data_IF_501190853452
#
_entry.id   IF_501190853452
#
_cell.length_a   1.000
_cell.length_b   1.000
_cell.length_c   1.000
_cell.angle_alpha   90.00
_cell.angle_beta   90.00
_cell.angle_gamma   90.00
#
_symmetry.space_group_name_H-M   'P 1'
#
loop_
_entity.id
_entity.type
_entity.pdbx_description
1 polymer ?
#
# COMPACT_ATOMS: atom_id res chain seq x y z
N UNK A 1 -11.43 2.27 28.84
CA UNK A 1 -11.19 3.73 28.74
C UNK A 1 -10.55 3.77 27.27
N UNK A 2 -10.90 4.32 26.38
CA UNK A 2 -10.35 4.67 24.64
C UNK A 2 -9.15 5.04 25.07
N UNK A 3 -7.75 4.35 24.66
CA UNK A 3 -6.36 5.01 24.83
C UNK A 3 -6.64 6.37 23.44
N UNK A 4 -6.42 7.23 23.96
CA UNK A 4 -5.95 8.73 23.20
C UNK A 4 -4.35 8.44 22.87
N UNK A 5 -4.62 7.44 21.51
CA UNK A 5 -3.50 7.50 20.68
C UNK A 5 -2.65 8.63 20.18
N UNK A 6 -3.15 9.98 20.17
CA UNK A 6 -2.40 10.87 19.69
C UNK A 6 -2.02 11.50 21.17
N UNK A 7 -2.16 11.05 22.15
CA UNK A 7 -1.87 11.62 23.17
C UNK A 7 -0.26 10.97 23.29
N UNK A 8 -0.90 9.87 24.21
CA UNK A 8 0.34 8.84 23.62
C UNK A 8 1.16 8.88 22.74
N UNK A 9 1.35 8.99 21.48
CA UNK A 9 2.23 9.16 20.88
C UNK A 9 3.09 10.67 21.17
N UNK A 10 2.22 11.46 21.32
CA UNK A 10 2.78 12.56 21.72
C UNK A 10 3.89 12.64 22.81
N UNK A 11 3.68 11.83 23.60
CA UNK A 11 3.99 12.00 24.78
C UNK A 11 5.27 10.78 24.74
N UNK A 12 5.50 9.47 23.72
CA UNK A 12 6.84 9.09 23.31
C UNK A 12 7.92 9.70 22.18
N UNK A 13 6.73 10.74 21.81
CA UNK A 13 7.67 11.79 20.45
C UNK A 13 8.57 12.58 21.46
N UNK A 14 7.91 12.86 22.11
CA UNK A 14 8.57 14.33 23.33
C UNK A 14 9.37 13.46 23.69
N UNK A 15 10.18 12.26 24.91
CA UNK A 15 10.67 11.35 24.79
C UNK A 15 12.33 11.24 24.18
N UNK A 16 11.56 10.94 23.19
CA UNK A 16 12.46 10.60 21.72
C UNK A 16 12.85 11.75 21.29
N UNK A 17 12.40 12.55 21.47
CA UNK A 17 12.81 14.05 20.89
C UNK A 17 14.33 14.36 21.77
N UNK A 18 14.16 14.19 23.23
CA UNK A 18 14.70 14.27 24.40
C UNK A 18 16.32 13.51 24.39
N UNK A 19 15.56 12.21 23.97
CA UNK A 19 16.88 11.46 24.03
C UNK A 19 17.68 11.49 22.66
N UNK A 20 17.36 11.56 21.56
CA UNK A 20 18.27 11.66 20.50
C UNK A 20 18.68 10.28 19.85
N UNK A 21 18.86 9.44 20.42
CA UNK A 21 19.89 7.85 20.45
C UNK A 21 19.78 7.64 19.13
N UNK A 22 18.56 7.73 18.58
CA UNK A 22 18.03 6.92 17.19
C UNK A 22 18.45 7.61 15.84
N UNK A 23 18.56 9.07 16.04
CA UNK A 23 18.62 10.42 15.45
C UNK A 23 19.16 9.76 14.18
N UNK A 24 20.15 9.17 14.12
CA UNK A 24 20.55 8.60 12.55
C UNK A 24 20.02 7.38 11.77
N UNK A 25 18.79 6.96 12.38
CA UNK A 25 18.02 5.44 12.16
C UNK A 25 17.26 5.92 10.50
N UNK A 26 16.14 6.82 11.13
CA UNK A 26 15.65 7.30 9.84
C UNK A 26 14.90 8.87 9.26
N UNK A 27 14.32 9.20 8.67
CA UNK A 27 13.37 10.34 8.23
C UNK A 27 12.85 10.96 9.49
N UNK A 28 12.78 9.83 10.34
CA UNK A 28 11.54 10.55 11.43
C UNK A 28 12.03 11.55 12.60
N UNK A 29 13.43 11.13 13.10
CA UNK A 29 13.99 11.54 14.35
C UNK A 29 14.68 12.68 13.54
N UNK A 30 15.41 12.80 12.55
CA UNK A 30 15.80 14.40 12.04
C UNK A 30 14.56 15.17 11.64
N UNK A 31 13.31 14.76 11.17
CA UNK A 31 12.06 15.66 11.24
C UNK A 31 11.77 15.82 12.63
N UNK A 32 11.87 15.13 13.62
CA UNK A 32 11.47 15.20 15.05
C UNK A 32 12.07 16.18 15.49
N UNK A 33 13.44 16.17 15.17
CA UNK A 33 14.64 17.09 16.32
C UNK A 33 14.55 18.79 15.53
N UNK A 34 13.70 18.87 14.67
CA UNK A 34 13.27 20.61 14.31
C UNK A 34 12.16 20.95 14.92
N UNK A 35 11.30 19.81 15.83
CA UNK A 35 9.98 20.53 16.10
C UNK A 35 10.62 20.60 17.87
N UNK A 36 10.05 21.55 18.17
CA UNK A 36 9.94 21.98 20.11
C UNK A 36 8.54 21.33 20.66
N UNK A 37 7.29 21.64 19.89
CA UNK A 37 6.50 21.11 20.44
C UNK A 37 5.82 20.38 19.26
N UNK A 38 4.99 19.00 19.49
CA UNK A 38 4.26 18.53 18.79
C UNK A 38 2.80 18.39 18.30
N UNK A 39 2.37 19.47 17.13
CA UNK A 39 0.94 19.67 16.98
C UNK A 39 0.51 18.61 16.05
N UNK A 40 -0.74 18.34 16.06
CA UNK A 40 -1.46 16.73 15.32
C UNK A 40 -0.75 16.58 13.87
N UNK A 41 -0.78 17.96 13.48
CA UNK A 41 -0.23 17.87 12.14
C UNK A 41 1.44 17.63 12.06
N UNK A 42 2.13 17.45 13.03
CA UNK A 42 3.72 17.48 13.05
C UNK A 42 3.44 16.15 13.12
N UNK A 43 2.80 15.20 14.07
CA UNK A 43 2.39 13.98 14.42
C UNK A 43 1.90 13.05 13.30
N UNK A 44 1.12 13.62 12.66
CA UNK A 44 0.59 13.33 11.14
C UNK A 44 1.83 13.19 10.36
N UNK A 45 2.34 13.75 10.17
CA UNK A 45 3.78 13.92 9.15
C UNK A 45 4.55 12.81 9.51
N UNK A 46 5.00 12.82 10.72
CA UNK A 46 6.10 12.14 11.61
C UNK A 46 5.55 10.39 11.35
N UNK A 47 4.12 10.35 11.29
CA UNK A 47 3.46 9.07 11.34
C UNK A 47 3.64 8.36 9.69
N UNK A 48 3.05 9.06 8.87
CA UNK A 48 3.24 8.98 7.59
C UNK A 48 5.11 8.88 7.08
N UNK A 49 6.13 9.40 7.69
CA UNK A 49 7.07 9.10 7.16
C UNK A 49 7.55 8.01 7.85
N UNK A 50 6.82 7.15 8.82
CA UNK A 50 7.26 6.41 9.63
C UNK A 50 7.30 4.97 8.85
N UNK A 51 7.96 3.96 8.59
CA UNK A 51 7.78 2.72 7.73
C UNK A 51 7.45 1.55 8.46
N UNK A 52 7.48 1.81 9.57
CA UNK A 52 7.53 0.75 10.80
C UNK A 52 8.52 -0.40 10.85
N UNK A 53 9.80 -0.05 10.83
CA UNK A 53 10.89 -0.97 10.54
C UNK A 53 11.41 -1.52 11.53
N UNK A 54 10.91 -0.92 12.74
CA UNK A 54 10.87 -1.49 14.19
C UNK A 54 12.35 -1.07 15.07
N UNK A 55 13.82 -1.04 14.00
CA UNK A 55 14.88 -0.86 14.23
C UNK A 55 15.08 0.14 15.69
N UNK A 56 13.89 1.02 15.52
CA UNK A 56 14.27 2.16 16.52
C UNK A 56 13.94 1.41 18.18
N UNK A 57 12.58 0.87 18.04
CA UNK A 57 12.07 -0.26 19.29
C UNK A 57 13.57 -1.21 19.71
N UNK A 58 14.24 -2.11 18.85
CA UNK A 58 14.68 -3.03 19.36
C UNK A 58 16.36 -2.34 19.92
N UNK A 59 16.37 -1.24 19.62
CA UNK A 59 17.73 -0.56 19.58
C UNK A 59 17.40 0.06 20.97
N UNK A 60 15.71 0.59 21.70
CA UNK A 60 15.56 1.24 22.92
C UNK A 60 15.75 0.74 24.16
N UNK A 61 16.56 1.27 25.22
CA UNK A 61 16.59 1.17 26.46
C UNK A 61 15.12 1.33 27.24
N UNK A 62 15.13 2.03 26.53
CA UNK A 62 13.15 2.52 27.42
C UNK A 62 12.07 1.70 26.99
N UNK A 63 12.24 0.95 26.40
CA UNK A 63 10.76 -0.18 26.06
C UNK A 63 10.69 -0.84 27.37
N UNK A 64 9.44 -1.60 27.49
CA UNK A 64 9.18 -2.45 28.55
C UNK A 64 10.00 -3.39 29.07
N UNK A 65 10.44 -3.57 29.77
CA UNK A 65 9.70 -3.23 31.38
C UNK A 65 10.30 -1.80 31.96
N UNK A 66 10.69 -0.59 30.87
CA UNK A 66 11.17 0.48 31.43
C UNK A 66 9.67 0.96 32.16
N UNK A 67 10.13 2.36 32.79
CA UNK A 67 8.71 2.84 33.14
C UNK A 67 8.05 3.44 31.97
N UNK A 68 8.90 4.39 31.17
CA UNK A 68 8.50 4.71 30.44
C UNK A 68 7.85 3.56 28.92
N UNK A 69 7.94 2.57 29.27
CA UNK A 69 7.56 1.77 28.47
C UNK A 69 7.06 2.29 26.63
N UNK A 70 8.43 2.93 25.76
CA UNK A 70 8.05 3.27 25.05
C UNK A 70 8.26 2.36 23.40
N UNK A 71 7.50 2.87 22.67
CA UNK A 71 6.63 1.79 21.57
C UNK A 71 6.47 2.87 20.60
N UNK A 72 7.29 3.39 20.11
CA UNK A 72 7.28 4.41 19.15
C UNK A 72 6.71 4.16 17.82
N UNK A 73 7.08 2.71 17.10
CA UNK A 73 6.24 1.72 16.31
C UNK A 73 5.08 1.78 16.03
N UNK A 74 4.14 1.82 17.46
CA UNK A 74 3.16 1.37 17.32
C UNK A 74 2.35 2.58 17.71
N UNK A 75 3.14 3.15 18.71
CA UNK A 75 2.33 4.82 18.68
C UNK A 75 2.02 5.71 17.34
N UNK A 76 3.15 5.73 16.30
CA UNK A 76 3.14 6.22 15.07
C UNK A 76 2.06 5.17 14.50
N UNK A 77 2.07 4.08 14.35
CA UNK A 77 1.16 3.20 13.46
C UNK A 77 -0.39 3.66 14.05
N UNK A 78 -0.96 3.57 14.87
CA UNK A 78 -2.09 4.01 15.28
C UNK A 78 -2.74 5.87 14.90
N UNK A 79 -1.54 6.66 14.95
CA UNK A 79 -1.90 7.83 14.23
C UNK A 79 -1.90 7.69 12.60
N UNK A 80 -0.90 7.29 12.16
CA UNK A 80 -1.05 6.84 10.74
C UNK A 80 -2.09 6.54 10.65
N UNK A 81 -3.03 5.57 10.85
CA UNK A 81 -4.31 5.12 10.23
C UNK A 81 -5.50 5.60 10.79
N UNK A 82 -5.51 6.68 12.01
CA UNK A 82 -6.71 7.26 12.06
C UNK A 82 -6.34 8.46 11.06
N UNK A 83 -4.83 9.15 10.77
CA UNK A 83 -4.75 10.43 9.90
C UNK A 83 -5.37 9.85 8.32
N UNK A 84 -5.02 8.52 8.34
CA UNK A 84 -6.17 7.95 6.83
C UNK A 84 -7.44 8.00 6.86
N UNK A 85 -8.31 7.36 8.13
CA UNK A 85 -9.40 7.47 8.35
C UNK A 85 -9.98 8.79 7.94
N UNK A 86 -9.41 10.03 9.01
CA UNK A 86 -9.76 11.64 9.23
C UNK A 86 -9.50 12.39 7.46
N UNK A 87 -8.77 12.16 7.02
CA UNK A 87 -8.24 12.52 5.82
C UNK A 87 -9.29 11.99 4.15
N UNK A 88 -9.62 11.04 4.72
CA UNK A 88 -10.22 10.02 3.47
C UNK A 88 -12.05 10.39 3.06
N UNK A 89 -12.37 10.93 2.26
CA UNK A 89 -13.71 11.17 1.61
C UNK A 89 -14.52 9.79 1.27
N UNK A 90 -15.82 9.07 1.17
CA UNK A 90 -16.39 10.10 2.79
C UNK A 90 -15.56 9.02 4.23
N UNK A 91 -15.67 9.78 5.00
CA UNK A 91 -14.77 9.38 6.49
C UNK A 91 -15.57 7.96 7.08
N UNK A 92 -17.02 8.07 6.85
CA UNK A 92 -17.71 6.50 7.15
C UNK A 92 -17.73 6.05 6.66
N UNK A 93 -16.92 5.52 5.23
CA UNK A 93 -16.70 4.25 4.26
C UNK A 93 -15.60 4.10 4.96
N UNK A 94 -14.39 4.65 4.71
CA UNK A 94 -13.03 4.78 5.64
C UNK A 94 -13.07 4.22 6.92
N UNK A 95 -14.04 4.48 7.92
CA UNK A 95 -14.38 3.80 9.27
C UNK A 95 -14.49 2.46 8.82
N UNK A 96 -15.23 2.22 8.24
CA UNK A 96 -16.03 0.86 8.22
C UNK A 96 -14.88 -0.46 6.81
N UNK A 97 -14.77 -0.13 6.18
CA UNK A 97 -13.54 -0.24 5.54
C UNK A 97 -12.22 -0.65 6.29
N UNK A 98 -11.78 -0.06 7.45
CA UNK A 98 -10.62 -0.03 8.41
C UNK A 98 -10.87 -0.79 9.49
N UNK A 99 -12.27 -0.92 9.56
CA UNK A 99 -12.59 -1.53 10.83
C UNK A 99 -13.01 -3.68 10.40
N UNK A 100 -14.18 -3.46 9.25
CA UNK A 100 -14.44 -4.71 8.16
C UNK A 100 -14.03 -4.55 7.39
N UNK A 101 -13.11 -4.90 6.72
CA UNK A 101 -12.78 -4.46 5.51
C UNK A 101 -12.16 -6.05 4.90
N UNK A 102 -12.14 -7.44 5.87
CA UNK A 102 -12.35 -8.47 5.44
C UNK A 102 -13.83 -8.92 4.93
N UNK A 103 -15.00 -8.30 5.30
CA UNK A 103 -16.00 -8.78 5.27
C UNK A 103 -16.75 -7.84 3.82
N UNK A 104 -15.91 -6.17 3.86
CA UNK A 104 -16.66 -5.60 3.06
C UNK A 104 -16.02 -6.38 1.69
N UNK A 105 -14.33 -6.46 1.62
CA UNK A 105 -13.43 -7.24 0.44
C UNK A 105 -14.60 -8.31 0.45
N UNK A 106 -14.69 -9.19 0.81
CA UNK A 106 -15.31 -10.23 0.49
C UNK A 106 -16.43 -10.29 0.07
N UNK A 107 -17.63 -9.83 0.62
CA UNK A 107 -18.69 -8.94 0.01
C UNK A 107 -18.43 -8.62 -1.65
N UNK A 108 -17.50 -7.56 -1.78
CA UNK A 108 -17.75 -7.55 -3.06
C UNK A 108 -17.03 -7.88 -4.22
N UNK A 109 -15.95 -8.69 -3.65
CA UNK A 109 -15.29 -9.71 -4.59
C UNK A 109 -16.57 -10.71 -5.03
N UNK A 110 -17.17 -11.56 -3.74
CA UNK A 110 -18.35 -12.35 -4.03
C UNK A 110 -19.43 -11.32 -5.42
N UNK A 111 -20.21 -10.46 -4.99
CA UNK A 111 -21.01 -9.96 -5.78
C UNK A 111 -20.34 -9.75 -7.09
N UNK A 112 -19.25 -9.19 -6.95
CA UNK A 112 -18.66 -9.03 -8.63
C UNK A 112 -18.50 -10.18 -9.41
N UNK A 113 -18.23 -11.46 -8.68
CA UNK A 113 -17.95 -12.26 -9.28
C UNK A 113 -19.15 -13.29 -9.92
N UNK A 114 -20.10 -12.84 -8.98
CA UNK A 114 -21.70 -13.58 -9.15
C UNK A 114 -22.29 -12.15 -10.67
N UNK A 115 -22.45 -11.20 -10.34
CA UNK A 115 -22.53 -10.41 -11.25
C UNK A 115 -22.06 -10.60 -12.87
N UNK A 116 -20.59 -10.45 -12.57
CA UNK A 116 -19.81 -10.97 -13.62
C UNK A 116 -20.44 -12.20 -14.61
N UNK A 117 -20.70 -13.29 -14.08
CA UNK A 117 -20.74 -14.48 -14.24
C UNK A 117 -22.12 -14.51 -14.61
N UNK A 118 -23.42 -13.97 -14.39
CA UNK A 118 -24.51 -14.02 -14.36
C UNK A 118 -24.43 -13.17 -15.53
N UNK A 119 -23.71 -12.04 -15.89
CA UNK A 119 -23.98 -11.14 -17.10
C UNK A 119 -23.39 -11.48 -18.93
N UNK A 120 -22.78 -12.98 -18.17
CA UNK A 120 -21.93 -13.15 -19.63
C UNK A 120 -22.98 -13.77 -20.78
N UNK A 121 -23.02 -13.58 -21.58
CA UNK A 121 -23.82 -13.62 -22.84
C UNK A 121 -23.70 -14.52 -23.63
N UNK A 122 -22.76 -15.12 -23.37
CA UNK A 122 -21.98 -16.47 -24.62
C UNK A 122 -21.55 -17.77 -23.96
N UNK A 123 -22.09 -19.07 -24.29
CA UNK A 123 -21.75 -19.97 -24.23
C UNK A 123 -20.58 -20.38 -25.07
N UNK A 124 -19.28 -20.40 -25.27
CA UNK A 124 -18.47 -21.22 -25.98
C UNK A 124 -17.41 -20.29 -26.85
N UNK A 125 -17.52 -18.85 -25.97
CA UNK A 125 -16.74 -18.24 -26.58
C UNK A 125 -15.01 -18.28 -26.46
N UNK A 126 -13.85 -17.32 -27.46
CA UNK A 126 -12.59 -18.39 -27.52
C UNK A 126 -11.73 -17.25 -27.10
N UNK A 127 -12.34 -15.85 -26.86
CA UNK A 127 -11.91 -14.66 -26.73
C UNK A 127 -12.48 -14.00 -25.29
N UNK A 128 -11.37 -12.69 -24.94
CA UNK A 128 -12.59 -12.18 -23.43
C UNK A 128 -13.14 -11.60 -23.96
N UNK A 129 -13.52 -11.60 -25.01
CA UNK A 129 -14.04 -9.88 -25.62
C UNK A 129 -15.79 -10.51 -26.46
N UNK A 130 -15.32 -11.66 -26.27
CA UNK A 130 -16.74 -12.37 -26.62
C UNK A 130 -17.86 -12.80 -25.58
N UNK A 131 -16.81 -12.85 -24.12
CA UNK A 131 -17.79 -12.47 -22.82
C UNK A 131 -18.63 -11.60 -22.47
N UNK A 132 -17.47 -10.41 -22.57
CA UNK A 132 -17.59 -8.92 -22.65
C UNK A 132 -17.11 -7.73 -23.28
N UNK A 133 -18.05 -7.61 -23.38
CA UNK A 133 -17.75 -6.40 -24.75
C UNK A 133 -16.73 -5.48 -24.40
N UNK A 134 -15.35 -4.84 -25.12
CA UNK A 134 -14.53 -4.19 -24.48
C UNK A 134 -15.01 -2.80 -24.06
N UNK A 135 -16.31 -2.08 -24.48
CA UNK A 135 -17.03 -0.93 -24.16
C UNK A 135 -17.61 -1.18 -22.77
N UNK A 136 -18.35 -2.44 -22.77
CA UNK A 136 -18.87 -2.67 -21.17
C UNK A 136 -18.11 -2.89 -20.36
N UNK A 137 -16.74 -3.75 -20.42
CA UNK A 137 -15.17 -3.40 -19.50
C UNK A 137 -15.03 -1.79 -19.33
N UNK A 138 -14.57 -1.03 -19.94
CA UNK A 138 -14.16 0.02 -19.92
C UNK A 138 -15.13 1.15 -19.01
N UNK A 139 -16.96 0.51 -19.34
CA UNK A 139 -17.98 1.46 -18.25
C UNK A 139 -17.85 0.91 -16.91
N UNK A 140 -17.49 0.25 -16.91
CA UNK A 140 -17.54 -0.73 -15.54
C UNK A 140 -16.25 -0.22 -14.56
N UNK A 141 -14.99 -0.67 -15.24
CA UNK A 141 -13.73 -0.99 -14.29
C UNK A 141 -12.85 0.82 -14.44
N UNK A 142 -13.53 1.56 -15.86
CA UNK A 142 -12.88 3.24 -15.67
C UNK A 142 -13.26 4.04 -14.61
N UNK A 143 -15.01 4.14 -14.48
CA UNK A 143 -14.90 4.69 -13.16
C UNK A 143 -14.59 4.16 -11.58
N UNK A 144 -14.23 2.92 -11.71
CA UNK A 144 -13.99 1.69 -10.91
C UNK A 144 -12.35 2.11 -10.28
N UNK A 145 -11.66 2.45 -10.92
CA UNK A 145 -10.27 2.87 -11.16
C UNK A 145 -10.50 4.79 -11.07
N UNK A 146 -11.12 5.48 -11.79
CA UNK A 146 -10.67 6.92 -11.71
C UNK A 146 -11.39 7.46 -10.23
N UNK A 147 -12.44 6.84 -10.02
CA UNK A 147 -12.90 7.36 -8.64
C UNK A 147 -11.76 7.37 -7.33
N UNK A 148 -11.93 6.11 -7.18
CA UNK A 148 -10.53 6.39 -5.63
C UNK A 148 -9.58 6.91 -6.30
N UNK A 149 -8.84 7.36 -7.62
CA UNK A 149 -7.67 8.08 -7.70
C UNK A 149 -7.95 9.37 -7.34
N UNK A 150 -9.25 10.11 -7.30
CA UNK A 150 -9.75 11.27 -6.99
C UNK A 150 -10.30 11.01 -5.86
N UNK A 151 -10.53 10.25 -5.20
CA UNK A 151 -10.64 10.30 -3.57
C UNK A 151 -9.06 10.29 -2.94
N UNK A 152 -8.20 9.86 -3.49
CA UNK A 152 -6.91 9.74 -2.97
C UNK A 152 -6.23 11.13 -3.17
N UNK A 153 -6.44 11.68 -4.72
CA UNK A 153 -5.95 13.16 -4.44
C UNK A 153 -6.24 14.20 -3.62
N UNK A 154 -7.59 13.74 -3.34
CA UNK A 154 -8.74 14.82 -2.52
C UNK A 154 -7.92 14.80 -1.19
N UNK A 155 -7.78 13.43 -0.77
CA UNK A 155 -7.29 13.12 0.61
C UNK A 155 -5.80 13.41 1.01
N UNK A 156 -4.71 13.87 -0.16
CA UNK A 156 -3.35 13.72 -0.26
C UNK A 156 -3.50 15.69 -0.14
N UNK A 157 -4.70 16.60 -0.73
CA UNK A 157 -4.80 17.77 -1.13
C UNK A 157 -5.11 18.00 0.51
N UNK A 158 -5.85 17.44 1.35
CA UNK A 158 -5.84 17.74 2.62
C UNK A 158 -5.10 17.35 3.33
N UNK A 159 -4.38 16.60 3.44
CA UNK A 159 -2.77 16.39 4.24
C UNK A 159 -2.02 17.30 4.24
N UNK A 160 -1.61 17.78 2.73
CA UNK A 160 -0.71 18.94 2.03
C UNK A 160 -0.80 19.99 3.13
N UNK A 161 -2.17 20.23 2.92
CA UNK A 161 -2.74 21.45 3.88
C UNK A 161 -2.28 21.46 5.08
N UNK A 162 -2.58 20.45 5.57
CA UNK A 162 -2.36 19.96 7.08
C UNK A 162 -1.19 20.22 7.41
N UNK A 163 -0.22 19.55 6.90
CA UNK A 163 1.14 19.51 7.62
C UNK A 163 1.78 20.40 7.03
N UNK A 164 1.60 21.25 6.51
CA UNK A 164 2.16 23.15 6.20
C UNK A 164 2.47 22.85 4.88
N UNK A 165 2.61 21.96 3.76
CA UNK A 165 3.46 21.33 2.71
C UNK A 165 3.12 22.74 1.65
N UNK A 166 4.33 22.79 1.00
CA UNK A 166 4.74 24.35 0.52
C UNK A 166 4.47 24.11 -1.23
N UNK A 167 4.46 24.64 -1.58
CA UNK A 167 4.60 24.40 -3.71
C UNK A 167 5.67 23.50 -4.00
N UNK A 168 5.56 22.32 -4.62
CA UNK A 168 5.98 20.89 -4.64
C UNK A 168 7.10 21.91 -5.73
N UNK A 169 8.18 20.88 -5.79
CA UNK A 169 9.54 21.34 -6.65
C UNK A 169 10.04 20.07 -7.47
N UNK A 170 10.70 19.88 -8.63
CA UNK A 170 10.92 18.87 -8.68
C UNK A 170 11.94 18.06 -7.92
N UNK A 171 13.08 19.08 -7.80
CA UNK A 171 14.11 18.06 -6.96
C UNK A 171 13.51 17.73 -5.59
N UNK A 172 12.54 17.91 -4.86
CA UNK A 172 11.76 17.60 -3.71
C UNK A 172 11.49 16.08 -4.10
N UNK A 173 10.56 16.01 -5.30
CA UNK A 173 9.70 14.82 -5.62
C UNK A 173 11.02 13.87 -6.03
N UNK A 174 11.77 14.19 -6.94
CA UNK A 174 13.09 13.11 -7.07
C UNK A 174 13.16 12.53 -5.92
N UNK A 175 14.04 13.48 -5.17
CA UNK A 175 14.52 12.90 -3.83
C UNK A 175 13.64 12.14 -3.14
N UNK A 176 12.56 12.52 -2.68
CA UNK A 176 11.20 11.54 -2.52
C UNK A 176 11.19 10.43 -3.32
N UNK A 177 10.93 10.08 -4.83
CA UNK A 177 10.82 9.31 -5.56
C UNK A 177 11.83 8.40 -5.39
N UNK A 178 12.97 8.77 -5.27
CA UNK A 178 14.33 8.23 -4.89
C UNK A 178 14.86 7.46 -4.09
N UNK A 179 13.66 7.89 -2.99
CA UNK A 179 13.97 7.55 -1.03
C UNK A 179 13.11 6.11 -1.59
N UNK A 180 11.75 6.25 -2.31
CA UNK A 180 10.61 5.48 -1.97
C UNK A 180 10.93 4.54 -2.80
N UNK A 181 11.65 4.78 -3.99
CA UNK A 181 12.35 3.42 -5.19
C UNK A 181 13.30 2.26 -4.56
N UNK A 182 14.13 3.38 -3.42
CA UNK A 182 15.13 1.99 -2.81
C UNK A 182 14.87 1.50 -1.21
N UNK A 183 13.52 1.96 -0.97
CA UNK A 183 13.26 2.11 0.28
C UNK A 183 14.00 2.06 0.99
N UNK A 184 14.30 3.30 1.36
CA UNK A 184 15.35 4.19 2.13
C UNK A 184 15.36 3.68 3.50
N UNK A 185 14.23 4.66 4.27
CA UNK A 185 13.94 4.36 5.33
C UNK A 185 13.37 2.88 6.09
N UNK A 186 13.52 2.03 5.47
CA UNK A 186 13.40 0.29 5.46
C UNK A 186 14.34 -0.47 5.70
N UNK A 187 15.66 0.52 5.62
CA UNK A 187 16.65 -0.42 5.46
C UNK A 187 17.23 -0.51 7.21
N UNK A 188 16.77 0.34 8.08
CA UNK A 188 17.13 0.52 9.52
C UNK A 188 18.30 1.33 9.91
N UNK A 189 18.60 1.56 11.18
CA UNK A 189 19.64 2.87 11.26
C UNK A 189 20.35 2.82 10.77
N UNK A 190 21.78 1.72 10.67
CA UNK A 190 22.77 1.82 10.10
C UNK A 190 22.92 0.36 8.83
N UNK A 191 21.65 0.72 7.88
CA UNK A 191 21.45 -0.21 6.77
C UNK A 191 21.35 -1.37 6.74
N UNK A 192 21.54 -1.93 8.29
CA UNK A 192 21.78 -3.23 8.38
C UNK A 192 20.19 -4.44 8.48
N UNK A 193 18.94 -3.38 8.15
CA UNK A 193 17.54 -3.65 7.73
C UNK A 193 17.23 -3.37 8.93
N UNK A 194 15.61 -4.00 8.60
CA UNK A 194 14.67 -4.39 9.99
C UNK A 194 15.33 -5.37 10.83
N UNK A 195 14.76 -5.43 12.20
CA UNK A 195 14.75 -6.62 12.98
C UNK A 195 13.76 -7.34 13.34
N UNK A 196 14.14 -8.59 13.34
CA UNK A 196 12.67 -9.19 12.81
C UNK A 196 13.26 -10.66 13.99
N UNK A 197 12.19 -11.60 13.76
CA UNK A 197 11.52 -12.58 13.78
C UNK A 197 11.85 -13.87 14.00
N UNK A 198 13.55 -13.99 13.79
CA UNK A 198 14.36 -15.08 13.78
C UNK A 198 15.30 -14.49 15.00
N UNK A 199 14.91 -14.07 16.29
CA UNK A 199 16.18 -13.23 17.16
C UNK A 199 16.31 -11.90 17.06
N UNK A 200 17.59 -11.80 17.67
CA UNK A 200 17.93 -10.25 17.99
C UNK A 200 19.26 -10.00 16.32
N UNK A 201 18.20 -9.96 14.83
CA UNK A 201 19.04 -9.96 13.99
C UNK A 201 18.23 -9.31 12.66
N UNK A 202 18.97 -8.06 12.48
CA UNK A 202 18.67 -7.45 11.56
C UNK A 202 18.89 -8.12 10.31
N UNK A 203 17.68 -7.77 9.37
CA UNK A 203 17.53 -8.24 8.04
C UNK A 203 16.89 -7.44 7.15
N UNK A 204 17.12 -8.05 5.92
CA UNK A 204 16.80 -7.25 4.94
C UNK A 204 15.67 -7.71 3.85
N UNK A 205 14.79 -9.31 4.74
CA UNK A 205 13.73 -9.83 3.97
C UNK A 205 12.90 -8.91 3.85
N UNK A 206 12.43 -7.95 4.80
CA UNK A 206 11.22 -7.13 4.56
C UNK A 206 11.02 -6.35 3.15
N UNK A 207 12.45 -5.80 3.35
CA UNK A 207 12.65 -4.72 2.36
C UNK A 207 12.68 -5.68 0.91
N UNK A 208 13.00 -6.60 0.77
CA UNK A 208 13.22 -7.67 -0.42
C UNK A 208 11.78 -7.74 -0.55
N UNK A 209 10.68 -8.24 0.23
CA UNK A 209 9.80 -8.91 0.05
C UNK A 209 8.49 -7.21 -0.65
N UNK A 210 8.65 -6.56 0.18
CA UNK A 210 8.10 -5.42 -0.11
C UNK A 210 8.42 -4.70 -2.04
N UNK A 211 10.15 -4.86 -2.05
CA UNK A 211 10.33 -4.30 -3.40
C UNK A 211 9.76 -5.16 -4.39
N UNK A 212 9.64 -6.27 -3.94
CA UNK A 212 9.25 -7.75 -5.20
C UNK A 212 7.36 -7.25 -5.66
N UNK A 213 6.94 -7.07 -4.67
CA UNK A 213 5.54 -6.64 -4.52
C UNK A 213 5.27 -5.11 -4.64
N UNK A 214 5.96 -4.27 -4.93
CA UNK A 214 5.96 -2.67 -5.37
C UNK A 214 6.64 -2.81 -6.71
N UNK A 215 7.56 -3.81 -7.44
CA UNK A 215 7.79 -3.63 -8.65
C UNK A 215 7.02 -4.51 -9.47
N UNK A 216 6.86 -5.62 -8.76
CA UNK A 216 5.48 -6.47 -9.80
C UNK A 216 4.05 -6.03 -9.45
N UNK A 217 3.60 -5.16 -8.51
CA UNK A 217 2.77 -4.64 -8.76
C UNK A 217 2.56 -2.99 -9.80
N UNK A 218 3.77 -2.58 -9.84
CA UNK A 218 3.84 -1.28 -10.76
C UNK A 218 4.20 -2.21 -11.93
N UNK A 219 4.55 -3.50 -12.56
CA UNK A 219 4.55 -3.84 -13.92
C UNK A 219 3.63 -4.51 -14.36
N UNK A 220 2.48 -4.82 -13.10
CA UNK A 220 1.29 -4.86 -13.90
C UNK A 220 0.66 -3.84 -14.45
N UNK A 221 0.42 -3.00 -13.72
CA UNK A 221 0.24 -1.54 -13.89
C UNK A 221 0.45 -0.82 -15.14
N UNK A 222 2.08 -1.37 -15.67
CA UNK A 222 2.84 -0.99 -16.70
C UNK A 222 1.98 -1.73 -17.74
N UNK A 223 1.71 -2.96 -17.67
CA UNK A 223 1.23 -4.26 -18.64
C UNK A 223 -0.25 -3.60 -18.97
N UNK A 224 -1.00 -3.11 -17.78
CA UNK A 224 -2.58 -2.68 -18.38
C UNK A 224 -2.21 -1.19 -18.99
N UNK A 225 -1.28 0.01 -18.75
CA UNK A 225 -1.51 1.13 -19.09
C UNK A 225 -0.44 0.83 -20.68
N UNK A 226 0.04 -0.58 -21.21
CA UNK A 226 0.87 -0.26 -22.16
C UNK A 226 -0.26 -1.16 -23.29
N UNK A 227 -1.21 -1.78 -22.72
CA UNK A 227 -2.33 -2.08 -23.74
C UNK A 227 -3.14 -1.36 -23.99
N UNK A 228 -3.78 -0.07 -22.72
CA UNK A 228 -4.35 0.83 -23.20
C UNK A 228 -3.71 1.74 -24.65
N UNK A 229 -2.60 2.01 -24.14
CA UNK A 229 -2.12 2.90 -25.38
C UNK A 229 -1.51 1.79 -26.34
N UNK A 230 -1.59 0.64 -27.13
CA UNK A 230 -1.66 -0.42 -27.75
C UNK A 230 -3.06 0.23 -28.43
N UNK A 231 -4.10 0.08 -27.66
CA UNK A 231 -5.42 -0.45 -28.01
C UNK A 231 -6.05 1.23 -28.69
N UNK A 232 -5.82 1.78 -27.99
CA UNK A 232 -5.88 3.28 -28.85
C UNK A 232 -5.36 3.89 -29.37
N UNK A 233 -3.89 3.85 -29.23
CA UNK A 233 -3.35 5.43 -29.65
C UNK A 233 -2.30 4.48 -30.73
N UNK A 234 -2.01 3.04 -31.03
CA UNK A 234 -1.71 2.57 -32.06
C UNK A 234 -2.74 1.62 -32.63
N UNK A 235 -4.10 2.03 -32.51
CA UNK A 235 -5.05 1.03 -33.42
C UNK A 235 -4.84 -0.90 -33.59
N UNK A 236 -3.84 -1.53 -32.32
CA UNK A 236 -3.50 -3.01 -31.61
C UNK A 236 -4.30 -3.53 -30.90
N UNK A 237 -5.74 -3.92 -31.34
CA UNK A 237 -6.34 -4.31 -30.17
C UNK A 237 -5.58 -5.71 -29.54
N UNK A 238 -6.37 -5.87 -28.77
CA UNK A 238 -6.33 -7.64 -28.16
C UNK A 238 -6.80 -8.52 -28.93
N UNK A 239 -6.66 -9.49 -29.29
CA UNK A 239 -5.45 -10.50 -28.03
C UNK A 239 -4.13 -10.78 -28.28
N UNK A 240 -3.06 -10.18 -27.70
CA UNK A 240 -1.60 -10.13 -28.17
C UNK A 240 -1.51 -11.28 -27.44
N UNK A 241 -0.11 -11.39 -28.61
CA UNK A 241 0.97 -12.43 -28.70
C UNK A 241 1.43 -12.43 -27.61
N UNK A 242 2.49 -13.49 -27.26
CA UNK A 242 2.97 -14.09 -25.94
C UNK A 242 3.90 -13.55 -25.78
N UNK A 243 5.09 -12.86 -26.88
CA UNK A 243 6.30 -11.71 -26.56
C UNK A 243 5.75 -10.37 -26.79
N UNK A 244 4.54 -9.85 -26.80
CA UNK A 244 4.15 -8.49 -26.56
C UNK A 244 4.18 -7.75 -25.22
N UNK A 245 4.67 -6.64 -25.43
CA UNK A 245 5.19 -5.65 -23.94
C UNK A 245 4.03 -6.09 -22.98
N UNK A 246 2.94 -5.87 -23.37
CA UNK A 246 1.44 -5.83 -22.17
C UNK A 246 2.11 -7.59 -21.41
N UNK A 247 2.12 -8.62 -22.76
CA UNK A 247 2.38 -9.84 -21.95
C UNK A 247 3.20 -10.23 -21.17
N UNK A 248 4.52 -9.46 -21.54
CA UNK A 248 5.96 -9.77 -20.69
C UNK A 248 5.69 -8.40 -19.42
N UNK A 249 5.03 -7.67 -19.13
CA UNK A 249 4.92 -6.94 -18.04
C UNK A 249 4.22 -7.99 -17.08
N UNK A 250 3.08 -8.27 -17.43
CA UNK A 250 2.08 -8.76 -16.98
C UNK A 250 2.53 -9.88 -16.05
N UNK A 251 3.55 -11.02 -17.29
CA UNK A 251 3.84 -11.53 -16.45
C UNK A 251 4.92 -12.19 -15.90
N UNK A 252 5.41 -10.95 -15.46
CA UNK A 252 7.13 -10.78 -14.54
C UNK A 252 6.38 -10.05 -13.62
N UNK A 253 5.65 -9.18 -13.69
CA UNK A 253 5.00 -8.05 -12.81
C UNK A 253 4.20 -9.10 -11.92
N UNK A 254 3.18 -10.14 -12.30
CA UNK A 254 2.09 -11.17 -12.11
C UNK A 254 3.11 -12.26 -10.93
N UNK A 255 4.48 -12.90 -11.66
CA UNK A 255 5.29 -13.37 -10.67
C UNK A 255 5.70 -12.66 -9.43
N UNK A 256 6.43 -12.14 -9.84
CA UNK A 256 7.03 -10.85 -8.79
C UNK A 256 6.05 -10.56 -7.78
N UNK A 257 4.54 -10.00 -8.22
CA UNK A 257 3.68 -9.57 -7.07
C UNK A 257 3.26 -10.97 -6.39
N UNK A 258 2.69 -12.49 -6.65
CA UNK A 258 2.74 -13.40 -6.35
C UNK A 258 3.71 -13.66 -4.98
N UNK A 259 4.91 -13.56 -5.85
CA UNK A 259 5.72 -14.33 -5.01
C UNK A 259 6.17 -13.23 -3.41
N UNK A 260 6.58 -12.01 -3.84
CA UNK A 260 6.21 -10.64 -2.80
C UNK A 260 5.42 -10.61 -1.94
N UNK A 261 4.07 -11.02 -2.58
CA UNK A 261 2.87 -10.71 -1.35
C UNK A 261 3.08 -12.62 -0.24
N UNK A 262 3.49 -13.65 -0.78
CA UNK A 262 3.86 -14.67 -0.16
C UNK A 262 4.83 -14.36 0.79
N UNK A 263 5.93 -13.89 0.29
CA UNK A 263 6.95 -13.87 1.14
C UNK A 263 6.65 -12.75 2.16
N UNK A 264 5.79 -11.77 1.92
CA UNK A 264 5.50 -10.71 3.21
C UNK A 264 4.46 -11.37 4.04
N UNK A 265 3.86 -12.44 3.41
CA UNK A 265 2.48 -12.90 4.39
C UNK A 265 3.36 -13.69 5.10
N UNK A 266 4.30 -14.52 5.16
CA UNK A 266 5.27 -15.42 6.07
C UNK A 266 6.00 -14.55 6.43
N UNK A 267 6.35 -13.65 6.58
CA UNK A 267 7.26 -12.74 7.46
C UNK A 267 6.41 -11.73 8.30
N UNK A 268 4.58 -11.48 8.06
CA UNK A 268 3.47 -11.39 8.95
C UNK A 268 3.71 -12.15 9.67
N UNK A 269 3.48 -13.29 9.48
CA UNK A 269 2.96 -14.33 10.55
C UNK A 269 3.83 -14.59 11.76
N UNK A 270 4.96 -14.38 11.44
CA UNK A 270 6.02 -14.37 12.77
C UNK A 270 6.20 -13.16 13.25
N UNK A 271 5.59 -12.23 12.68
CA UNK A 271 5.72 -10.47 13.91
C UNK A 271 4.67 -10.43 14.58
N UNK A 272 5.72 -9.65 15.34
CA UNK A 272 4.47 -8.99 16.33
C UNK A 272 3.96 -8.01 16.54
N UNK A 273 2.13 -8.33 16.59
CA UNK A 273 1.16 -7.39 16.19
C UNK A 273 1.45 -6.23 17.00
N UNK A 274 2.26 -6.45 18.44
CA UNK A 274 2.11 -5.62 19.09
C UNK A 274 3.38 -4.15 18.63
N UNK A 275 3.71 -4.64 18.06
CA UNK A 275 4.88 -3.46 17.58
C UNK A 275 4.38 -2.40 15.84
N UNK A 276 3.05 -2.91 15.61
CA UNK A 276 2.61 -1.97 14.59
C UNK A 276 0.69 -1.59 15.15
N UNK A 277 -0.08 -1.29 14.44
CA UNK A 277 -1.50 -1.01 15.26
C UNK A 277 -2.40 -2.58 14.96
N UNK A 278 -2.33 -2.86 16.13
CA UNK A 278 -3.08 -3.94 16.65
C UNK A 278 -4.66 -3.98 15.61
N UNK A 279 -5.56 -2.57 15.82
CA UNK A 279 -6.68 -3.00 15.41
C UNK A 279 -6.70 -3.08 14.30
N UNK A 280 -5.69 -2.60 13.20
CA UNK A 280 -5.55 -3.18 11.86
C UNK A 280 -5.35 -4.37 11.41
N UNK A 281 -4.24 -4.78 12.13
CA UNK A 281 -3.49 -6.35 11.78
C UNK A 281 -4.63 -7.09 10.35
N UNK A 282 -6.03 -7.38 11.33
CA UNK A 282 -7.17 -8.32 9.84
C UNK A 282 -7.19 -7.32 8.45
N UNK A 283 -7.27 -6.30 7.98
CA UNK A 283 -6.89 -4.78 7.51
C UNK A 283 -5.76 -5.18 6.79
N UNK A 284 -4.69 -5.59 7.18
CA UNK A 284 -3.37 -5.67 6.53
C UNK A 284 -3.55 -6.86 5.79
N UNK A 285 -4.11 -8.59 6.40
CA UNK A 285 -3.70 -9.67 5.68
C UNK A 285 -4.69 -9.65 4.53
N UNK A 286 -6.08 -8.45 4.75
CA UNK A 286 -7.03 -8.48 3.95
C UNK A 286 -6.24 -7.94 2.64
N UNK A 287 -5.70 -6.70 2.98
CA UNK A 287 -5.03 -6.13 1.25
C UNK A 287 -4.07 -6.85 0.77
N UNK A 288 -3.10 -7.50 1.60
CA UNK A 288 -1.65 -8.02 0.94
C UNK A 288 -2.54 -9.79 0.24
N UNK A 289 -3.45 -10.44 0.88
CA UNK A 289 -4.66 -11.31 0.09
C UNK A 289 -5.00 -11.02 -0.88
N UNK A 290 -5.76 -10.08 -0.97
CA UNK A 290 -6.57 -9.28 -2.49
C UNK A 290 -5.60 -8.96 -3.40
N UNK A 291 -4.10 -8.13 -2.95
CA UNK A 291 -3.09 -8.30 -3.71
C UNK A 291 -2.08 -9.71 -4.58
N UNK A 292 -2.46 -10.82 -3.65
CA UNK A 292 -1.79 -12.22 -3.82
C UNK A 292 -3.00 -12.87 -5.31
N UNK A 293 -3.97 -12.08 -4.94
CA UNK A 293 -5.15 -13.10 -5.45
C UNK A 293 -5.32 -12.23 -6.89
N UNK A 294 -5.31 -10.79 -7.26
CA UNK A 294 -5.11 -10.00 -8.09
C UNK A 294 -3.82 -10.85 -9.17
N UNK A 295 -3.03 -11.09 -8.72
CA UNK A 295 -1.54 -11.02 -9.06
C UNK A 295 -2.02 -13.03 -9.54
N UNK A 296 -1.89 -13.56 -9.05
CA UNK A 296 -2.10 -15.11 -8.92
C UNK A 296 -3.22 -15.77 -9.93
N UNK A 297 -4.52 -15.16 -9.63
CA UNK A 297 -5.76 -15.18 -10.91
C UNK A 297 -5.44 -14.92 -12.16
N UNK A 298 -4.59 -13.83 -12.42
CA UNK A 298 -4.06 -12.86 -13.61
C UNK A 298 -3.15 -14.18 -14.70
N UNK A 299 -2.23 -14.80 -13.63
CA UNK A 299 -1.20 -15.80 -14.19
C UNK A 299 -2.05 -16.79 -14.47
N UNK A 300 -3.37 -17.59 -13.77
CA UNK A 300 -4.45 -18.37 -13.75
C UNK A 300 -4.66 -18.34 -15.25
N UNK A 301 -5.18 -16.45 -15.27
CA UNK A 301 -5.70 -16.58 -16.50
C UNK A 301 -5.34 -16.79 -17.58
N UNK A 302 -4.37 -16.15 -17.50
CA UNK A 302 -3.25 -15.88 -19.13
C UNK A 302 -2.70 -17.67 -19.30
N UNK A 303 -2.43 -18.46 -18.01
CA UNK A 303 -2.38 -20.25 -18.07
C UNK A 303 -3.64 -20.99 -18.85
N UNK A 304 -4.93 -20.58 -18.63
CA UNK A 304 -6.30 -21.16 -18.90
C UNK A 304 -6.94 -20.45 -19.84
N UNK A 305 -6.56 -19.41 -20.59
CA UNK A 305 -7.27 -18.21 -21.36
C UNK A 305 -7.43 -19.63 -22.61
N UNK A 306 -6.80 -20.36 -23.33
CA UNK A 306 -7.62 -21.35 -23.86
C UNK A 306 -8.23 -23.00 -23.60
N UNK A 307 -8.55 -22.53 -22.53
CA UNK A 307 -9.66 -23.95 -21.49
C UNK A 307 -10.57 -24.02 -21.21
N UNK A 308 -11.61 -24.66 -21.03
CA UNK A 308 -13.17 -23.74 -20.44
C UNK A 308 -13.15 -23.45 -19.24
N UNK A 309 -12.13 -22.94 -18.78
CA UNK A 309 -12.49 -22.62 -17.41
C UNK A 309 -12.34 -21.01 -17.45
N UNK A 310 -11.71 -20.62 -18.38
CA UNK A 310 -10.74 -19.48 -18.80
C UNK A 310 -12.36 -18.16 -18.59
N UNK A 311 -13.56 -18.45 -18.50
CA UNK A 311 -15.04 -17.31 -18.55
C UNK A 311 -15.03 -17.71 -16.78
N UNK A 312 -14.74 -18.36 -16.33
CA UNK A 312 -14.63 -18.18 -14.91
C UNK A 312 -13.29 -17.62 -14.41
N UNK A 313 -12.21 -18.07 -14.96
CA UNK A 313 -10.99 -17.29 -14.02
C UNK A 313 -11.32 -15.66 -14.54
N UNK A 314 -11.74 -15.54 -15.73
CA UNK A 314 -11.83 -13.76 -15.79
C UNK A 314 -12.76 -13.16 -14.98
N UNK A 315 -14.25 -13.90 -14.43
CA UNK A 315 -14.98 -13.37 -13.84
C UNK A 315 -14.34 -13.41 -12.45
N UNK A 316 -13.83 -14.10 -11.87
CA UNK A 316 -12.39 -14.35 -10.81
C UNK A 316 -11.45 -12.98 -10.39
N UNK A 317 -11.04 -12.65 -11.91
CA UNK A 317 -9.70 -12.18 -11.97
C UNK A 317 -10.22 -10.66 -11.70
N UNK A 318 -11.17 -10.21 -13.07
CA UNK A 318 -12.01 -8.82 -12.70
C UNK A 318 -12.61 -9.28 -11.90
N UNK A 319 -13.02 -9.28 -10.99
CA UNK A 319 -13.85 -9.14 -9.43
C UNK A 319 -12.80 -8.75 -8.58
N UNK A 320 -11.65 -9.49 -8.55
CA UNK A 320 -10.21 -9.32 -7.87
C UNK A 320 -9.69 -7.54 -8.01
N UNK A 321 -9.79 -7.36 -9.19
CA UNK A 321 -9.33 -6.19 -9.77
C UNK A 321 -10.01 -5.30 -9.36
N UNK A 322 -11.38 -5.20 -9.51
CA UNK A 322 -12.45 -4.26 -9.37
C UNK A 322 -12.52 -4.01 -7.58
N UNK A 323 -12.49 -4.86 -7.21
CA UNK A 323 -12.83 -4.84 -5.60
C UNK A 323 -11.31 -4.41 -4.56
N UNK A 324 -9.87 -4.59 -5.42
CA UNK A 324 -8.97 -4.10 -5.08
C UNK A 324 -8.90 -2.66 -5.67
N UNK A 325 -9.42 -1.88 -6.64
CA UNK A 325 -9.71 -0.42 -6.84
C UNK A 325 -10.48 0.21 -6.47
N UNK A 326 -11.85 -0.71 -5.90
CA UNK A 326 -12.63 0.20 -5.17
C UNK A 326 -11.90 0.50 -3.68
N UNK A 327 -11.71 -0.83 -3.07
CA UNK A 327 -10.78 -0.74 -1.78
C UNK A 327 -9.32 0.10 -1.92
N UNK A 328 -9.12 0.92 -3.14
CA UNK A 328 -7.37 1.13 -2.91
C UNK A 328 -7.28 2.68 -1.99
N UNK A 329 -8.36 3.71 -1.73
CA UNK A 329 -8.65 4.57 -1.05
C UNK A 329 -8.49 4.39 0.43
N UNK A 330 -9.17 3.63 0.69
CA UNK A 330 -9.64 2.86 2.32
C UNK A 330 -8.63 1.84 2.81
N UNK A 331 -7.77 1.37 1.96
CA UNK A 331 -6.96 -0.11 2.35
C UNK A 331 -5.26 0.65 2.57
N UNK A 332 -4.87 -0.48 3.09
CA UNK A 332 -3.45 -0.26 2.86
C UNK A 332 -2.77 0.75 2.18
N UNK A 333 -3.32 0.01 0.33
CA UNK A 333 -2.72 0.79 -0.48
C UNK A 333 -2.81 2.13 -0.30
N UNK A 334 -3.44 3.02 0.11
CA UNK A 334 -2.93 4.12 0.57
C UNK A 334 -1.50 4.48 0.92
N UNK A 335 -1.06 4.06 1.67
CA UNK A 335 0.30 4.17 2.71
C UNK A 335 1.19 4.69 1.80
N UNK A 336 1.57 3.81 0.18
CA UNK A 336 2.41 4.65 -0.88
C UNK A 336 2.18 6.19 -1.19
N UNK A 337 1.02 6.41 -1.63
CA UNK A 337 0.63 7.78 -1.80
C UNK A 337 0.73 9.01 -0.37
N UNK A 338 0.21 8.75 0.75
CA UNK A 338 0.94 9.32 1.59
C UNK A 338 2.42 9.29 2.14
N UNK A 339 3.15 8.61 2.29
CA UNK A 339 4.33 8.15 2.52
C UNK A 339 5.23 9.20 1.33
N UNK A 340 4.77 8.84 -0.32
CA UNK A 340 5.57 9.89 -0.87
C UNK A 340 5.27 11.50 -0.78
N UNK A 341 4.04 11.68 -0.18
CA UNK A 341 3.67 13.13 0.16
C UNK A 341 4.24 13.30 1.14
N UNK A 342 4.44 12.45 2.24
CA UNK A 342 5.40 12.63 3.39
C UNK A 342 6.77 13.19 3.48
N UNK A 343 7.09 12.31 2.35
CA UNK A 343 8.88 12.50 1.95
C UNK A 343 9.16 13.27 1.00
N UNK A 344 8.28 14.07 0.56
CA UNK A 344 8.34 15.19 -0.58
C UNK A 344 8.35 16.38 0.76
N UNK A 345 7.59 16.41 1.79
CA UNK A 345 7.64 17.10 2.93
C UNK A 345 8.38 17.51 3.59
N UNK A 346 8.98 16.15 3.84
CA UNK A 346 10.51 16.16 4.35
C UNK A 346 11.61 16.75 3.54
N UNK A 347 11.65 16.87 2.16
CA UNK A 347 12.60 16.87 1.50
C UNK A 347 12.85 18.44 1.49
N UNK A 348 11.62 18.98 1.53
CA UNK A 348 11.08 20.54 1.56
C UNK A 348 11.80 21.34 3.17
N UNK A 349 11.93 20.75 3.82
CA UNK A 349 12.41 21.10 5.22
C UNK A 349 13.88 20.34 5.51
N UNK A 350 14.29 19.68 5.13
CA UNK A 350 15.55 18.63 5.46
C UNK A 350 16.62 19.34 4.18
N UNK A 351 15.92 20.30 2.78
CA UNK A 351 17.04 20.64 1.99
C UNK A 351 17.32 19.22 1.23
N UNK A 352 16.51 18.63 0.75
CA UNK A 352 16.78 17.61 -0.36
C UNK A 352 17.87 17.22 -0.99
#
# INVERSE_FOLDING_TARGET
MSVDHQAEARRQIEICNACRYCEGFCAVFPAMTQQRTFALADMTQLANLCHNCQGCYHACQYTAPHEFAINLPAALAEVRTESWERLSTPTWLAKRVQTHGGLVAGLMLFATIFFLMWSQGVVGGNTFYDYFSHNTLVAIFAPAFVLPLVVIAWSLRRYWREVGGQAVRWAHLKSALKAAANLKNLSGGQQQGCQYEDGDRYSHKRRAGHQLTMYGFLLCFASTSTATVMHYALDMPAPYAWYSLPKILGVVGGVMLSVGTLFLMKLKRTADPKLGSVSRWGGDWVFIGLLFLTASTGLLLWMLGATPAMPLMLAVHLGCVFTLFLMMPYSKMVHGFFRLAALTRDAQTNGG
#
